data_IF_504914617026
#
_entry.id   IF_504914617026
#
_cell.length_a   1.000
_cell.length_b   1.000
_cell.length_c   1.000
_cell.angle_alpha   90.00
_cell.angle_beta   90.00
_cell.angle_gamma   90.00
#
_symmetry.space_group_name_H-M   'P 1'
#
loop_
_entity.id
_entity.type
_entity.pdbx_description
1 polymer ?
#
# COMPACT_ATOMS: atom_id res chain seq x y z
N UNK A 1 -0.78 -67.35 -18.35
CA UNK A 1 0.00 -66.63 -17.76
C UNK A 1 -0.99 -65.72 -16.85
N UNK A 2 -0.32 -64.77 -15.67
CA UNK A 2 -0.93 -63.93 -14.88
C UNK A 2 -2.13 -63.40 -15.22
N UNK A 3 -2.97 -63.18 -14.50
CA UNK A 3 -3.55 -62.44 -13.14
C UNK A 3 -2.98 -61.36 -12.90
N UNK A 4 -4.18 -60.39 -12.74
CA UNK A 4 -4.52 -59.41 -11.50
C UNK A 4 -5.54 -58.62 -11.52
N UNK A 5 -6.52 -59.52 -10.55
CA UNK A 5 -7.15 -58.26 -10.00
C UNK A 5 -7.00 -56.74 -9.88
N UNK A 6 -8.25 -56.03 -9.61
CA UNK A 6 -8.79 -54.97 -8.43
C UNK A 6 -9.57 -53.60 -9.35
N UNK A 7 -10.18 -52.97 -9.06
CA UNK A 7 -10.93 -53.14 -7.43
C UNK A 7 -11.86 -51.77 -7.71
N UNK A 8 -13.13 -52.24 -7.38
CA UNK A 8 -14.16 -51.06 -7.84
C UNK A 8 -14.40 -50.13 -6.72
N UNK A 9 -14.11 -49.07 -6.45
CA UNK A 9 -14.67 -47.58 -5.33
C UNK A 9 -15.49 -46.82 -6.69
N UNK A 10 -16.75 -46.82 -6.29
CA UNK A 10 -17.89 -45.94 -6.58
C UNK A 10 -17.92 -44.86 -4.90
N UNK A 11 -17.08 -43.72 -5.68
CA UNK A 11 -17.55 -42.13 -4.34
C UNK A 11 -18.18 -41.43 -4.77
N UNK A 12 -18.93 -41.02 -4.89
CA UNK A 12 -19.85 -39.56 -4.94
C UNK A 12 -18.86 -38.26 -5.00
N UNK A 13 -18.77 -37.63 -6.25
CA UNK A 13 -18.36 -36.58 -6.49
C UNK A 13 -19.59 -35.43 -6.26
N UNK A 14 -19.75 -34.88 -5.10
CA UNK A 14 -20.66 -33.60 -4.45
C UNK A 14 -20.79 -32.81 -5.93
N UNK A 15 -21.71 -32.32 -6.30
CA UNK A 15 -22.04 -31.12 -7.06
C UNK A 15 -22.04 -30.24 -6.15
N UNK A 16 -20.88 -29.76 -6.08
CA UNK A 16 -19.96 -28.27 -5.29
C UNK A 16 -20.48 -27.28 -6.05
N UNK A 17 -21.57 -26.63 -6.45
CA UNK A 17 -22.24 -25.22 -7.17
C UNK A 17 -20.93 -24.30 -6.56
N UNK A 18 -20.45 -23.93 -8.12
CA UNK A 18 -19.47 -22.96 -8.30
C UNK A 18 -20.28 -21.31 -7.57
N UNK A 19 -19.95 -20.77 -6.52
CA UNK A 19 -20.56 -19.85 -5.90
C UNK A 19 -19.37 -19.06 -6.72
N UNK A 20 -19.66 -18.41 -8.10
CA UNK A 20 -18.91 -17.28 -8.34
C UNK A 20 -18.95 -15.78 -7.50
N UNK A 21 -18.54 -16.02 -6.34
CA UNK A 21 -18.35 -14.89 -5.73
C UNK A 21 -16.96 -14.89 -5.68
N UNK A 22 -16.38 -14.36 -6.61
CA UNK A 22 -14.84 -13.89 -6.77
C UNK A 22 -14.89 -12.65 -6.72
N UNK A 23 -15.19 -11.88 -5.86
CA UNK A 23 -15.11 -10.66 -5.56
C UNK A 23 -13.62 -10.69 -4.93
N UNK A 24 -12.40 -10.26 -6.26
CA UNK A 24 -11.51 -10.37 -6.33
C UNK A 24 -10.73 -9.27 -5.69
N UNK A 25 -10.55 -10.19 -4.21
CA UNK A 25 -10.38 -9.27 -3.00
C UNK A 25 -8.44 -9.05 -3.15
N UNK A 26 -8.45 -7.89 -3.98
CA UNK A 26 -6.69 -7.51 -4.19
C UNK A 26 -6.29 -6.82 -3.16
N UNK A 27 -5.33 -7.68 -2.53
CA UNK A 27 -5.16 -7.02 -1.40
C UNK A 27 -3.72 -6.41 -1.25
N UNK A 28 -4.37 -4.81 -1.51
CA UNK A 28 -3.68 -3.20 -1.89
C UNK A 28 -2.41 -2.98 -0.48
N UNK A 29 -3.01 -3.76 0.68
CA UNK A 29 -2.40 -3.42 1.76
C UNK A 29 -1.90 -4.07 2.67
N UNK A 30 -1.90 -5.33 2.18
CA UNK A 30 -0.85 -6.40 2.98
C UNK A 30 -1.11 -6.40 4.33
N UNK A 31 -1.95 -6.07 5.14
CA UNK A 31 -2.56 -5.98 6.54
C UNK A 31 -3.54 -4.21 7.09
N UNK A 32 -3.97 -4.01 7.63
CA UNK A 32 -4.49 -3.08 8.37
C UNK A 32 -3.78 -1.31 8.08
N UNK A 33 -3.00 -1.83 7.91
CA UNK A 33 -1.64 -0.28 8.12
C UNK A 33 -0.81 -0.57 7.52
N UNK A 34 -0.28 -1.76 6.74
CA UNK A 34 0.89 -1.39 5.52
C UNK A 34 1.09 -0.66 4.67
N UNK A 35 2.45 -0.24 4.50
CA UNK A 35 3.23 0.83 3.51
C UNK A 35 2.51 0.72 2.56
N UNK A 36 2.22 1.63 1.45
CA UNK A 36 1.58 1.63 0.12
C UNK A 36 2.09 1.89 -0.60
N UNK A 37 2.30 1.76 -1.93
CA UNK A 37 2.92 1.73 -2.99
C UNK A 37 2.65 3.44 -3.28
N UNK A 38 3.73 4.71 -3.16
CA UNK A 38 2.99 6.04 -4.10
C UNK A 38 2.22 6.12 -5.26
N UNK A 39 1.88 5.10 -6.20
CA UNK A 39 1.49 4.96 -7.47
C UNK A 39 -0.18 5.57 -7.41
N UNK A 40 -0.36 5.92 -8.80
CA UNK A 40 -1.90 6.85 -8.37
C UNK A 40 -2.92 6.27 -8.88
N UNK A 41 -2.61 5.07 -8.71
CA UNK A 41 -3.90 3.84 -9.53
C UNK A 41 -4.31 3.24 -7.83
N UNK A 42 -3.09 2.52 -7.09
CA UNK A 42 -3.08 1.97 -5.99
C UNK A 42 -3.80 3.23 -5.20
N UNK A 43 -3.83 4.46 -5.39
CA UNK A 43 -4.37 5.19 -4.37
C UNK A 43 -6.12 5.57 -4.82
N UNK A 44 -5.97 5.32 -6.40
CA UNK A 44 -7.37 5.61 -6.84
C UNK A 44 -8.59 4.33 -6.31
N UNK A 45 -7.77 3.13 -6.62
CA UNK A 45 -8.50 1.90 -5.92
C UNK A 45 -8.68 1.57 -4.32
N UNK A 46 -7.93 2.19 -3.54
CA UNK A 46 -7.94 2.89 -2.07
C UNK A 46 -9.20 3.60 -2.26
N UNK A 47 -9.21 4.75 -2.72
CA UNK A 47 -10.57 5.74 -2.48
C UNK A 47 -11.88 4.94 -3.14
N UNK A 48 -11.94 4.51 -3.94
CA UNK A 48 -12.69 3.77 -4.26
C UNK A 48 -14.00 2.56 -3.62
N UNK A 49 -12.61 1.82 -3.20
CA UNK A 49 -12.90 0.48 -2.06
C UNK A 49 -13.07 1.41 -0.42
N UNK A 50 -13.22 2.86 -0.19
CA UNK A 50 -13.47 3.29 0.94
C UNK A 50 -15.07 4.07 0.64
N UNK A 51 -15.28 3.49 -0.63
CA UNK A 51 -17.12 4.43 -1.22
C UNK A 51 -16.88 5.39 -1.58
N UNK A 52 -15.77 6.07 -2.30
CA UNK A 52 -15.40 7.67 -2.79
C UNK A 52 -15.87 7.31 -4.06
N UNK A 53 -17.04 7.70 -4.79
CA UNK A 53 -17.23 7.21 -6.41
C UNK A 53 -16.69 8.67 -7.09
N UNK A 54 -16.67 8.70 -8.56
CA UNK A 54 -15.96 9.89 -9.48
C UNK A 54 -15.23 10.52 -8.48
N UNK A 55 -13.97 9.75 -8.32
CA UNK A 55 -12.73 10.82 -7.57
C UNK A 55 -11.54 9.57 -8.67
N UNK A 56 -11.03 10.82 -8.84
CA UNK A 56 -9.69 10.02 -9.65
C UNK A 56 -8.32 10.63 -9.09
N UNK A 57 -7.11 9.65 -8.98
CA UNK A 57 -5.61 10.16 -8.42
C UNK A 57 -5.08 10.27 -9.55
N UNK A 58 -4.43 11.51 -9.93
CA UNK A 58 -3.76 11.55 -11.14
C UNK A 58 -2.30 11.83 -10.34
N UNK A 59 -1.04 11.56 -10.77
CA UNK A 59 0.34 11.95 -10.46
C UNK A 59 0.46 13.38 -11.17
N UNK A 60 1.12 14.59 -10.34
CA UNK A 60 1.55 15.27 -11.27
C UNK A 60 2.95 15.31 -11.20
N UNK A 61 3.62 15.90 -12.88
CA UNK A 61 4.83 15.47 -13.14
C UNK A 61 5.63 16.82 -13.21
N UNK A 62 4.94 18.24 -13.27
CA UNK A 62 5.59 19.23 -13.09
C UNK A 62 4.33 20.16 -12.85
N UNK A 63 5.51 21.67 -11.91
CA UNK A 63 4.56 22.08 -11.23
C UNK A 63 4.64 24.04 -12.28
N UNK A 64 4.31 23.32 -13.46
CA UNK A 64 4.76 24.90 -14.06
C UNK A 64 3.05 24.84 -14.77
N UNK A 65 2.57 25.90 -15.09
CA UNK A 65 1.31 25.94 -14.83
C UNK A 65 0.48 26.19 -16.11
N UNK A 66 1.03 25.50 -17.08
CA UNK A 66 0.54 24.82 -18.31
C UNK A 66 0.06 23.16 -17.83
N UNK A 67 0.97 22.73 -16.95
CA UNK A 67 0.97 21.06 -16.62
C UNK A 67 -0.11 21.06 -15.64
N UNK A 68 -0.64 22.45 -14.89
CA UNK A 68 -1.29 21.95 -13.33
C UNK A 68 -2.94 22.62 -13.67
N UNK A 69 -2.88 23.90 -14.86
CA UNK A 69 -3.93 24.55 -15.36
C UNK A 69 -5.49 23.71 -15.71
N UNK A 70 -5.20 22.53 -16.21
CA UNK A 70 -6.20 22.19 -16.59
C UNK A 70 -6.63 20.26 -15.48
N UNK A 71 -5.96 20.70 -14.61
CA UNK A 71 -6.26 19.56 -13.37
C UNK A 71 -7.44 19.64 -12.30
N UNK A 72 -7.92 21.05 -12.13
CA UNK A 72 -8.87 21.34 -11.16
C UNK A 72 -9.13 20.79 -9.82
N UNK A 73 -8.04 20.31 -9.03
CA UNK A 73 -8.28 19.03 -8.03
C UNK A 73 -8.53 19.37 -6.99
N UNK A 74 -9.56 18.61 -6.12
CA UNK A 74 -10.16 18.56 -5.10
C UNK A 74 -8.88 18.88 -4.19
N UNK A 75 -7.95 18.50 -3.80
CA UNK A 75 -7.07 18.09 -3.06
C UNK A 75 -5.65 18.05 -3.57
N UNK A 76 -4.61 17.53 -2.47
CA UNK A 76 -3.44 17.51 -3.21
C UNK A 76 -2.81 16.61 -2.00
N UNK A 77 -2.10 15.49 -2.48
CA UNK A 77 -1.78 14.57 -1.55
C UNK A 77 -0.40 14.41 -1.37
N UNK A 78 0.67 14.94 -0.79
CA UNK A 78 2.38 15.06 -1.27
C UNK A 78 3.09 13.86 0.08
N UNK A 79 3.30 13.01 -1.08
CA UNK A 79 4.19 11.83 -0.32
C UNK A 79 5.77 12.53 -0.31
N UNK A 80 6.24 12.72 0.66
CA UNK A 80 7.72 13.07 1.20
C UNK A 80 8.33 11.93 1.93
N UNK A 81 9.39 12.02 1.89
CA UNK A 81 10.45 11.05 2.82
C UNK A 81 10.89 11.90 3.74
N UNK A 82 10.07 11.61 5.48
CA UNK A 82 9.76 12.59 6.60
C UNK A 82 11.45 12.11 6.65
N UNK A 83 12.09 13.54 6.94
CA UNK A 83 13.48 13.82 7.45
C UNK A 83 13.31 14.34 9.15
N UNK A 84 13.39 13.71 9.90
CA UNK A 84 13.65 14.59 11.64
C UNK A 84 14.50 15.67 11.75
N UNK A 85 13.69 16.83 11.68
CA UNK A 85 14.73 17.96 11.63
C UNK A 85 16.24 17.87 13.05
N UNK A 86 16.94 17.69 12.82
CA UNK A 86 18.02 17.54 13.77
C UNK A 86 18.06 19.24 14.27
N UNK A 87 17.19 20.48 14.09
CA UNK A 87 17.53 22.09 14.39
C UNK A 87 18.29 21.93 15.87
N UNK A 88 18.01 20.99 16.80
CA UNK A 88 18.31 21.38 18.09
C UNK A 88 19.99 20.81 18.14
N UNK A 89 20.76 20.08 17.46
CA UNK A 89 21.91 19.64 17.32
C UNK A 89 22.82 20.62 17.33
N UNK A 90 22.20 21.66 16.16
CA UNK A 90 23.40 22.60 15.62
C UNK A 90 23.24 23.71 15.94
N UNK A 91 21.97 24.32 16.72
CA UNK A 91 22.60 25.16 17.78
C UNK A 91 23.25 24.99 19.19
N UNK A 92 23.61 24.02 19.61
CA UNK A 92 24.65 24.02 20.34
C UNK A 92 26.14 24.58 20.17
N UNK A 93 26.33 25.40 20.79
CA UNK A 93 27.89 26.43 20.53
C UNK A 93 29.10 25.40 21.07
N UNK A 94 29.71 25.15 19.97
CA UNK A 94 30.87 24.12 20.06
C UNK A 94 31.69 25.22 20.96
N UNK A 95 31.39 24.75 21.81
CA UNK A 95 32.73 25.65 23.36
C UNK A 95 32.43 24.37 24.44
N UNK A 96 33.48 23.30 24.44
CA UNK A 96 34.15 22.77 25.67
C UNK A 96 33.03 22.04 26.71
N UNK A 97 33.22 20.82 26.71
CA UNK A 97 33.16 19.98 28.04
C UNK A 97 31.77 19.08 27.25
N UNK A 98 32.41 17.92 26.89
CA UNK A 98 31.98 16.62 27.10
C UNK A 98 32.35 15.90 28.61
N UNK A 99 31.18 16.45 29.84
CA UNK A 99 31.07 15.70 30.64
C UNK A 99 30.77 14.06 30.46
N UNK A 100 32.01 12.94 30.94
CA UNK A 100 31.17 12.06 31.19
C UNK A 100 30.08 11.49 31.68
N UNK A 101 28.65 11.18 31.32
CA UNK A 101 27.73 10.67 31.50
C UNK A 101 27.79 9.61 31.87
N UNK A 102 28.65 8.41 33.20
CA UNK A 102 28.11 7.93 34.35
C UNK A 102 28.20 6.42 33.61
N UNK A 103 29.24 5.85 33.89
CA UNK A 103 28.60 4.02 34.18
C UNK A 103 28.10 3.61 34.83
N UNK A 104 26.95 2.51 34.86
CA UNK A 104 26.38 2.18 35.94
C UNK A 104 26.45 0.84 35.72
#
# INVERSE_FOLDING_TARGET
MASTSNFRLDSASSETAINDDSDGQIDLVGGPFAVIESDPGVFTSLTRKLGVKHLEIVEVCDIEPWAIDHLHPYGLVFCFRWKKSASWLYSLPSSEGRPGAASV
#
